data_IF_701759998004
#
_entry.id   IF_701759998004
#
_cell.length_a   1.000
_cell.length_b   1.000
_cell.length_c   1.000
_cell.angle_alpha   90.00
_cell.angle_beta   90.00
_cell.angle_gamma   90.00
#
_symmetry.space_group_name_H-M   'P 1'
#
loop_
_entity.id
_entity.type
_entity.pdbx_description
1 polymer ?
#
# COMPACT_ATOMS: atom_id res chain seq x y z
N UNK A 1 21.17 30.31 -5.58
CA UNK A 1 20.23 28.92 -5.95
C UNK A 1 19.46 29.67 -6.89
N UNK A 2 19.57 29.76 -8.10
CA UNK A 2 18.40 29.10 -8.93
C UNK A 2 16.91 28.80 -8.92
N UNK A 3 15.64 29.66 -9.95
CA UNK A 3 14.99 29.05 -9.52
C UNK A 3 14.19 27.40 -10.29
N UNK A 4 14.98 27.04 -11.28
CA UNK A 4 15.21 25.55 -11.42
C UNK A 4 16.06 24.55 -10.05
N UNK A 5 17.07 25.36 -9.81
CA UNK A 5 17.64 24.40 -8.36
C UNK A 5 16.43 24.44 -7.51
N UNK A 6 15.64 25.16 -6.67
CA UNK A 6 14.42 25.31 -6.13
C UNK A 6 13.45 24.31 -6.63
N UNK A 7 12.83 24.16 -7.98
CA UNK A 7 12.29 23.46 -8.46
C UNK A 7 12.43 21.81 -8.10
N UNK A 8 13.04 21.97 -8.44
CA UNK A 8 14.23 20.31 -8.58
C UNK A 8 14.06 19.55 -6.95
N UNK A 9 14.44 20.91 -6.04
CA UNK A 9 14.61 20.62 -4.70
C UNK A 9 13.20 20.11 -3.97
N UNK A 10 12.06 20.82 -4.41
CA UNK A 10 10.87 20.34 -3.70
C UNK A 10 9.73 19.48 -4.73
N UNK A 11 9.97 19.07 -5.87
CA UNK A 11 9.87 18.32 -6.64
C UNK A 11 10.36 16.81 -5.91
N UNK A 12 12.06 17.03 -5.44
CA UNK A 12 12.51 15.63 -4.92
C UNK A 12 12.05 15.01 -3.42
N UNK A 13 11.48 16.16 -2.86
CA UNK A 13 11.42 16.56 -1.73
C UNK A 13 9.94 16.05 -1.24
N UNK A 14 8.76 16.26 -2.32
CA UNK A 14 7.30 15.83 -2.65
C UNK A 14 7.60 14.48 -3.06
N UNK A 15 8.34 13.55 -4.04
CA UNK A 15 8.45 12.49 -4.55
C UNK A 15 8.47 11.67 -3.04
N UNK A 16 10.19 12.25 -2.25
CA UNK A 16 10.62 11.05 -1.51
C UNK A 16 9.05 10.95 -0.02
N UNK A 17 8.65 12.59 0.18
CA UNK A 17 7.40 12.35 1.00
C UNK A 17 6.31 11.34 0.75
N UNK A 18 5.98 11.61 -0.26
CA UNK A 18 5.07 10.71 -1.11
C UNK A 18 5.43 9.33 -1.23
N UNK A 19 6.73 8.46 -1.76
CA UNK A 19 7.06 7.42 -1.87
C UNK A 19 7.45 6.92 -0.15
N UNK A 20 7.72 7.88 0.51
CA UNK A 20 7.75 7.45 2.17
C UNK A 20 6.53 6.85 2.89
N UNK A 21 5.12 7.83 2.24
CA UNK A 21 3.62 7.42 2.70
C UNK A 21 3.58 5.83 2.13
N UNK A 22 3.85 6.12 0.84
CA UNK A 22 3.50 4.82 -0.02
C UNK A 22 4.24 3.65 0.42
N UNK A 23 5.08 4.03 0.86
CA UNK A 23 6.70 2.58 1.48
C UNK A 23 6.14 2.76 2.89
N UNK A 24 5.13 1.61 3.27
CA UNK A 24 5.15 0.46 4.25
C UNK A 24 4.03 1.58 5.26
N UNK A 25 2.52 0.90 5.56
CA UNK A 25 2.45 0.65 6.87
C UNK A 25 2.81 -0.93 6.25
N UNK A 26 3.49 -1.49 7.25
CA UNK A 26 3.62 -2.73 7.12
C UNK A 26 2.84 -2.89 8.51
N UNK A 27 1.75 -3.84 8.27
CA UNK A 27 1.44 -4.51 9.75
C UNK A 27 2.36 -6.15 9.23
N UNK A 28 2.66 -6.37 10.80
CA UNK A 28 3.74 -7.90 10.48
C UNK A 28 2.82 -8.73 10.30
N UNK A 29 1.65 -8.88 10.44
CA UNK A 29 0.66 -9.67 10.59
C UNK A 29 0.61 -10.23 9.42
N UNK A 30 0.75 -11.01 9.06
CA UNK A 30 0.52 -12.32 7.67
C UNK A 30 -0.91 -12.31 7.81
N UNK A 31 -2.21 -12.59 6.72
CA UNK A 31 -2.86 -12.92 7.05
C UNK A 31 -3.09 -14.59 7.50
N UNK A 32 -4.28 -15.00 8.61
CA UNK A 32 -3.97 -16.23 9.08
C UNK A 32 -4.19 -17.24 7.89
N UNK A 33 -4.59 -17.22 6.63
CA UNK A 33 -3.91 -17.72 5.46
C UNK A 33 -3.63 -16.58 4.36
N UNK A 34 -2.67 -16.84 4.14
CA UNK A 34 -2.05 -15.89 2.55
C UNK A 34 -2.63 -16.76 1.34
N UNK A 35 -3.35 -16.34 0.24
CA UNK A 35 -3.80 -16.74 -0.08
C UNK A 35 -2.58 -16.63 -1.76
N UNK A 36 -1.46 -16.21 -1.11
CA UNK A 36 -0.56 -16.48 -2.08
C UNK A 36 0.18 -17.68 -2.21
N UNK A 37 -0.04 -18.55 -0.96
CA UNK A 37 0.48 -20.40 -0.81
C UNK A 37 -0.24 -20.83 -1.78
N UNK A 38 -1.64 -20.44 -2.33
CA UNK A 38 -3.04 -21.78 -2.82
C UNK A 38 -2.85 -20.93 -4.02
N UNK A 39 -2.91 -19.67 -4.45
CA UNK A 39 -3.27 -18.92 -6.18
C UNK A 39 -2.75 -17.93 -6.60
N UNK A 40 -2.25 -17.39 -7.47
CA UNK A 40 -1.55 -16.62 -8.14
C UNK A 40 -0.17 -16.20 -7.38
N UNK A 41 1.05 -17.44 -7.63
CA UNK A 41 2.42 -17.18 -7.80
C UNK A 41 3.09 -16.14 -7.97
N UNK A 42 2.63 -15.41 -8.84
CA UNK A 42 3.21 -13.74 -9.23
C UNK A 42 3.46 -12.68 -8.61
N UNK A 43 1.91 -12.97 -7.48
CA UNK A 43 1.91 -11.69 -7.06
C UNK A 43 2.67 -11.61 -5.73
N UNK A 44 3.93 -11.50 -6.05
CA UNK A 44 5.03 -11.47 -5.04
C UNK A 44 4.93 -10.04 -3.98
N UNK A 45 4.54 -8.78 -4.39
CA UNK A 45 5.01 -7.46 -3.94
C UNK A 45 4.05 -6.93 -3.34
N UNK A 46 3.74 -6.28 -2.42
CA UNK A 46 2.86 -5.48 -1.82
C UNK A 46 2.61 -3.85 -2.53
N UNK A 47 1.59 -3.46 -3.22
CA UNK A 47 1.37 -2.26 -3.35
C UNK A 47 1.46 -1.21 -2.17
N UNK A 48 -0.14 -2.19 -1.52
CA UNK A 48 -0.49 -1.29 -0.44
C UNK A 48 -1.13 -2.04 0.44
N UNK A 49 -1.39 -1.89 1.45
CA UNK A 49 -1.95 -2.32 2.68
C UNK A 49 -2.37 -1.45 3.75
N UNK A 50 -3.76 -1.59 3.71
CA UNK A 50 -4.97 -0.72 4.56
C UNK A 50 -5.06 -1.54 5.71
N UNK A 51 -4.43 -0.86 6.90
CA UNK A 51 -5.25 -1.53 8.30
C UNK A 51 -6.46 -0.84 8.41
N UNK A 52 -7.21 -1.92 9.44
CA UNK A 52 -8.23 -1.15 10.57
C UNK A 52 -7.33 0.10 10.92
N UNK A 53 -8.66 1.34 11.00
CA UNK A 53 -8.16 2.57 11.94
C UNK A 53 -9.16 2.47 12.72
N UNK A 54 -9.40 2.14 13.52
CA UNK A 54 -10.67 3.05 14.77
C UNK A 54 -10.83 4.13 14.87
N UNK A 55 -12.46 4.39 15.06
CA UNK A 55 -12.96 5.82 15.22
C UNK A 55 -13.11 6.00 16.34
N UNK A 56 -12.72 7.13 16.98
CA UNK A 56 -13.39 7.33 18.21
C UNK A 56 -15.09 8.31 17.72
N UNK A 57 -15.38 8.62 18.94
CA UNK A 57 -16.89 8.56 19.11
C UNK A 57 -16.94 10.03 18.27
N UNK A 58 -16.71 10.97 17.85
CA UNK A 58 -16.50 12.20 16.44
C UNK A 58 -15.55 12.00 15.86
N UNK A 59 -15.04 10.84 15.16
CA UNK A 59 -14.15 10.74 14.14
C UNK A 59 -15.02 10.43 12.96
N UNK A 60 -15.15 11.23 11.60
CA UNK A 60 -15.62 10.62 10.85
C UNK A 60 -14.94 10.23 9.87
N UNK A 61 -13.95 9.41 10.05
CA UNK A 61 -12.62 8.81 9.01
C UNK A 61 -11.89 7.54 10.27
N UNK A 62 -13.18 6.47 9.96
CA UNK A 62 -12.68 5.47 10.22
C UNK A 62 -12.52 4.09 8.99
N UNK A 63 -11.94 3.25 9.13
CA UNK A 63 -11.50 2.42 8.31
C UNK A 63 -11.51 0.89 9.32
N UNK A 64 -13.08 -0.34 8.48
CA UNK A 64 -13.17 -1.41 9.33
C UNK A 64 -13.36 -2.37 8.25
N UNK A 65 -12.28 -3.16 8.38
CA UNK A 65 -12.57 -4.51 7.97
C UNK A 65 -12.87 -5.72 8.62
N UNK A 66 -13.83 -5.76 8.62
CA UNK A 66 -14.69 -7.10 9.78
C UNK A 66 -14.57 -7.23 10.86
N UNK A 67 -13.49 -7.60 11.76
CA UNK A 67 -13.47 -7.78 13.41
C UNK A 67 -11.80 -7.43 13.43
N UNK A 68 -11.78 -6.14 12.86
CA UNK A 68 -10.40 -5.38 12.71
C UNK A 68 -9.22 -6.11 11.67
N UNK A 69 -9.49 -6.72 10.80
CA UNK A 69 -8.74 -6.91 9.44
C UNK A 69 -7.93 -5.81 8.76
N UNK A 70 -7.62 -6.58 8.05
CA UNK A 70 -6.50 -5.58 6.85
C UNK A 70 -7.06 -6.00 4.99
N UNK A 71 -7.15 -4.55 4.29
CA UNK A 71 -6.77 -5.06 2.85
C UNK A 71 -5.64 -4.82 2.38
N UNK A 72 -5.20 -5.80 1.13
CA UNK A 72 -3.58 -5.89 0.64
C UNK A 72 -3.91 -5.77 -0.75
N UNK A 73 -3.19 -4.95 -1.02
CA UNK A 73 -3.04 -4.43 -2.93
C UNK A 73 -1.93 -5.52 -3.63
N UNK A 74 -2.01 -6.25 -4.18
CA UNK A 74 -0.72 -7.05 -4.60
C UNK A 74 -0.36 -7.21 -6.10
N UNK A 75 0.84 -7.13 -6.63
CA UNK A 75 1.42 -6.82 -7.77
C UNK A 75 2.67 -7.59 -8.15
N UNK A 76 2.41 -8.29 -9.40
CA UNK A 76 3.80 -8.81 -9.83
C UNK A 76 4.98 -8.07 -10.13
N UNK A 77 5.82 -8.54 -9.57
CA UNK A 77 7.48 -7.69 -9.87
C UNK A 77 7.44 -7.38 -11.47
N UNK A 78 7.58 -7.83 -12.50
CA UNK A 78 7.83 -7.26 -13.66
C UNK A 78 6.50 -6.40 -13.78
N UNK A 79 5.32 -6.40 -13.58
CA UNK A 79 3.87 -5.46 -14.07
C UNK A 79 4.61 -4.18 -12.81
N UNK A 80 5.11 -4.82 -12.26
CA UNK A 80 5.63 -3.36 -10.88
C UNK A 80 6.78 -2.72 -11.62
N UNK A 81 7.47 -3.49 -11.92
CA UNK A 81 8.87 -2.69 -12.97
C UNK A 81 8.35 -1.94 -14.26
N UNK A 82 7.70 -2.41 -14.76
CA UNK A 82 7.03 -1.70 -15.80
C UNK A 82 5.84 -0.82 -15.95
N UNK A 83 5.24 -0.71 -14.52
CA UNK A 83 4.61 0.22 -14.25
C UNK A 83 2.92 -0.36 -15.03
N UNK A 84 3.04 -1.62 -15.14
CA UNK A 84 1.95 -1.74 -15.29
C UNK A 84 1.11 -2.29 -14.47
N UNK A 85 -0.52 -1.16 -13.65
CA UNK A 85 -0.98 -1.46 -13.05
C UNK A 85 -2.66 -2.40 -13.63
N UNK A 86 -2.57 -3.27 -14.17
CA UNK A 86 -3.65 -4.31 -15.01
C UNK A 86 -3.95 -5.11 -14.19
N UNK A 87 -2.82 -5.47 -13.51
CA UNK A 87 -2.95 -6.98 -13.15
C UNK A 87 -2.83 -6.31 -11.50
N UNK A 88 -3.59 -6.16 -10.75
CA UNK A 88 -3.49 -6.18 -9.42
C UNK A 88 -4.53 -6.92 -8.70
N UNK A 89 -4.12 -7.79 -7.48
CA UNK A 89 -4.29 -8.73 -6.61
C UNK A 89 -5.02 -8.17 -5.47
N UNK A 90 -6.32 -7.97 -5.12
CA UNK A 90 -6.97 -7.56 -4.19
C UNK A 90 -7.33 -8.71 -3.08
N UNK A 91 -6.83 -8.64 -2.10
CA UNK A 91 -6.84 -9.55 -0.75
C UNK A 91 -7.39 -8.49 0.30
N UNK A 92 -8.43 -9.28 1.20
CA UNK A 92 -8.77 -8.70 2.82
C UNK A 92 -8.77 -9.93 3.92
N UNK A 93 -8.77 -9.74 5.08
CA UNK A 93 -9.43 -10.37 5.99
C UNK A 93 -10.25 -9.54 7.12
N UNK A 94 -10.99 -10.25 8.11
CA UNK A 94 -11.45 -9.46 9.17
C UNK A 94 -10.80 -10.21 9.88
#
# INVERSE_FOLDING_TARGET
MTSNEKFEKIAKEIMSSTIKKIVRFKCSDKPANDPRETSDQDLTETLLQIGTIPGGPNDLEYIMWGDSGTANFLISLEDLKACNFTRVGYIWDC
#
